data_IF_305428379161
#
_entry.id   IF_305428379161
#
_cell.length_a   1.000
_cell.length_b   1.000
_cell.length_c   1.000
_cell.angle_alpha   90.00
_cell.angle_beta   90.00
_cell.angle_gamma   90.00
#
_symmetry.space_group_name_H-M   'P 1'
#
loop_
_entity.id
_entity.type
_entity.pdbx_description
1 polymer ?
#
# COMPACT_ATOMS: atom_id res chain seq x y z
N UNK A 1 -15.22 1.12 13.00
CA UNK A 1 -14.70 1.24 11.77
C UNK A 1 -12.55 1.44 11.74
N UNK A 2 -12.36 1.88 12.69
CA UNK A 2 -11.02 2.10 12.97
C UNK A 2 -10.39 0.45 13.03
N UNK A 3 -11.21 -0.70 13.82
CA UNK A 3 -10.45 -1.96 14.25
C UNK A 3 -10.44 -2.46 12.51
N UNK A 4 -11.53 -2.31 11.48
CA UNK A 4 -11.26 -2.90 10.09
C UNK A 4 -10.34 -2.29 9.43
N UNK A 5 -9.70 -0.68 9.65
CA UNK A 5 -8.87 0.21 8.98
C UNK A 5 -7.20 -0.56 9.58
N UNK A 6 -7.23 -0.80 10.37
CA UNK A 6 -6.03 -1.13 11.20
C UNK A 6 -5.81 -3.01 10.76
N UNK A 7 -6.83 -3.56 10.73
CA UNK A 7 -6.89 -4.84 10.12
C UNK A 7 -6.98 -4.66 7.97
N UNK A 8 -7.15 -4.27 7.50
CA UNK A 8 -6.54 -3.60 6.23
C UNK A 8 -5.66 -3.53 6.02
N UNK A 9 -4.80 -2.49 7.10
CA UNK A 9 -3.20 -2.16 7.18
C UNK A 9 -3.09 -3.56 7.38
N UNK A 10 -3.08 -4.05 7.85
CA UNK A 10 -1.94 -5.34 8.68
C UNK A 10 -2.11 -6.23 7.35
N UNK A 11 -3.38 -5.87 6.99
CA UNK A 11 -3.50 -6.84 5.54
C UNK A 11 -2.59 -6.81 4.37
N UNK A 12 -2.66 -5.69 3.95
CA UNK A 12 -1.92 -5.03 3.62
C UNK A 12 -0.14 -5.06 3.02
N UNK A 13 0.17 -5.25 4.68
CA UNK A 13 1.43 -5.46 4.81
C UNK A 13 1.81 -6.81 4.80
N UNK A 14 0.95 -7.54 4.94
CA UNK A 14 1.34 -8.92 4.91
C UNK A 14 1.16 -9.42 3.12
N UNK A 15 0.72 -8.41 2.52
CA UNK A 15 0.86 -9.29 1.18
C UNK A 15 1.83 -8.54 0.63
N UNK A 16 2.02 -7.35 0.92
CA UNK A 16 3.85 -6.90 0.51
C UNK A 16 4.55 -7.78 1.13
N UNK A 17 4.74 -8.62 1.80
CA UNK A 17 5.98 -9.09 2.67
C UNK A 17 5.84 -10.43 1.89
N UNK A 18 4.39 -10.81 1.54
CA UNK A 18 4.31 -12.06 0.67
C UNK A 18 4.65 -11.78 -0.77
N UNK A 19 4.50 -10.75 -1.55
CA UNK A 19 5.51 -9.89 -2.54
C UNK A 19 6.67 -10.75 -2.47
N UNK A 20 7.48 -9.66 -1.72
CA UNK A 20 8.50 -9.27 -0.88
C UNK A 20 9.40 -10.81 -1.40
N UNK A 21 8.76 -11.59 -0.52
CA UNK A 21 9.35 -13.32 -0.65
C UNK A 21 9.41 -13.86 -1.56
N UNK A 22 8.14 -13.86 -2.50
CA UNK A 22 7.22 -14.79 -3.58
C UNK A 22 8.20 -14.34 -5.08
N UNK A 23 9.15 -12.94 -4.55
CA UNK A 23 9.08 -12.05 -5.49
C UNK A 23 8.08 -11.95 -6.98
N UNK A 24 6.96 -11.61 -6.15
CA UNK A 24 5.74 -11.69 -7.08
C UNK A 24 5.85 -10.19 -7.29
N UNK A 25 5.76 -9.36 -8.71
CA UNK A 25 5.08 -8.50 -8.94
C UNK A 25 3.92 -7.89 -9.17
N UNK A 26 2.82 -9.07 -9.40
CA UNK A 26 1.25 -9.03 -9.64
C UNK A 26 1.12 -8.38 -7.96
N UNK A 27 1.55 -9.24 -7.17
CA UNK A 27 1.25 -9.46 -5.58
C UNK A 27 1.79 -8.02 -4.83
N UNK A 28 2.86 -7.21 -5.30
CA UNK A 28 3.51 -6.19 -5.19
C UNK A 28 2.43 -4.60 -5.53
N UNK A 29 2.12 -5.22 -6.86
CA UNK A 29 1.48 -4.13 -7.63
C UNK A 29 -0.14 -3.84 -6.58
N UNK A 30 -0.45 -4.81 -6.17
CA UNK A 30 -1.83 -5.27 -5.61
C UNK A 30 -1.59 -4.52 -4.42
N UNK A 31 -0.23 -5.06 -3.42
CA UNK A 31 0.01 -4.23 -2.01
C UNK A 31 -0.28 -2.81 -1.81
N UNK A 32 0.39 -2.13 -3.30
CA UNK A 32 0.98 -1.19 -3.22
C UNK A 32 -0.79 0.26 -3.40
N UNK A 33 -1.35 -0.91 -4.51
CA UNK A 33 -3.10 -0.27 -4.78
C UNK A 33 -3.84 -0.35 -3.70
N UNK A 34 -3.99 -1.44 -2.20
CA UNK A 34 -4.27 -0.80 -1.29
C UNK A 34 -4.00 -0.02 -0.58
N UNK A 35 -2.76 -0.08 -0.19
CA UNK A 35 -2.08 0.92 0.71
C UNK A 35 -2.34 2.16 0.46
N UNK A 36 -2.42 2.81 -1.23
CA UNK A 36 -3.37 3.95 -1.58
C UNK A 36 -4.43 4.13 -1.44
N UNK A 37 -5.19 3.14 -1.76
CA UNK A 37 -6.89 2.96 -1.04
C UNK A 37 -6.85 3.40 0.95
N UNK A 38 -5.99 2.61 1.01
CA UNK A 38 -6.17 3.06 2.65
C UNK A 38 -5.69 4.41 3.23
N UNK A 39 -4.85 5.08 2.23
CA UNK A 39 -4.44 6.02 2.52
C UNK A 39 -5.63 7.60 2.20
N UNK A 40 -5.97 6.80 1.30
CA UNK A 40 -7.28 7.83 0.94
C UNK A 40 -8.49 7.79 1.98
N UNK A 41 -8.78 6.60 2.16
CA UNK A 41 -9.66 6.58 2.89
C UNK A 41 -9.16 7.20 4.70
N UNK A 42 -8.00 7.11 4.82
CA UNK A 42 -7.56 8.08 5.93
C UNK A 42 -7.81 9.21 5.73
N UNK A 43 -7.36 9.70 4.89
CA UNK A 43 -7.16 10.96 4.79
C UNK A 43 -9.22 11.31 4.69
N UNK A 44 -9.99 11.00 4.17
CA UNK A 44 -11.05 11.21 3.75
C UNK A 44 -12.05 11.28 5.58
N UNK A 45 -11.88 9.83 5.88
CA UNK A 45 -12.58 9.83 7.46
C UNK A 45 -11.81 10.29 9.10
N UNK A 46 -10.08 10.13 8.51
CA UNK A 46 -9.72 9.94 9.34
C UNK A 46 -9.52 9.17 10.96
N UNK A 47 -8.94 9.82 12.01
CA UNK A 47 -8.15 8.18 13.31
C UNK A 47 -9.56 10.04 14.34
N UNK A 48 -10.51 9.10 15.16
CA UNK A 48 -11.38 9.51 16.25
C UNK A 48 -10.49 9.81 17.17
N UNK A 49 -9.12 9.53 17.60
CA UNK A 49 -7.98 10.03 18.76
C UNK A 49 -7.39 10.45 18.25
N UNK A 50 -6.81 10.89 16.87
CA UNK A 50 -5.52 11.59 16.26
C UNK A 50 -6.13 12.86 16.04
N UNK A 51 -5.14 14.38 15.90
CA UNK A 51 -5.23 15.49 15.43
C UNK A 51 -5.31 15.29 14.07
N UNK A 52 -6.74 15.97 13.49
CA UNK A 52 -6.28 16.09 12.00
C UNK A 52 -4.60 16.32 11.23
N UNK A 53 -3.90 16.97 12.12
CA UNK A 53 -2.55 17.05 10.99
C UNK A 53 -1.67 16.11 10.97
N UNK A 54 -2.14 15.32 12.00
CA UNK A 54 -1.33 13.87 12.11
C UNK A 54 -1.76 13.03 11.41
N UNK A 55 -3.43 13.17 11.53
CA UNK A 55 -4.09 11.80 10.66
C UNK A 55 -3.49 12.31 9.08
N UNK A 56 -3.31 13.41 8.12
CA UNK A 56 -3.73 13.88 7.08
C UNK A 56 -2.11 13.37 6.77
N UNK A 57 -1.10 13.58 7.80
CA UNK A 57 0.76 13.41 7.43
C UNK A 57 0.61 11.77 7.27
N UNK A 58 -0.58 10.74 8.09
CA UNK A 58 -0.32 9.75 8.45
C UNK A 58 -0.89 9.54 6.66
N UNK A 59 -2.08 9.92 6.43
CA UNK A 59 -2.71 9.25 4.96
C UNK A 59 -1.92 9.70 3.76
N UNK A 60 -1.10 10.73 3.63
CA UNK A 60 -0.37 11.32 2.64
C UNK A 60 1.16 10.16 3.20
N UNK A 61 1.90 9.77 3.84
CA UNK A 61 2.83 9.12 3.49
C UNK A 61 2.76 7.64 3.54
N UNK A 62 1.23 7.01 3.69
CA UNK A 62 0.32 5.87 3.12
C UNK A 62 -0.02 5.91 1.62
N UNK A 63 -0.55 6.92 1.58
CA UNK A 63 -0.22 6.87 -0.18
C UNK A 63 0.72 6.73 -0.78
N UNK A 64 1.95 7.45 -0.48
CA UNK A 64 3.43 7.95 -1.03
C UNK A 64 4.08 6.23 -1.16
N UNK A 65 3.66 5.72 -0.07
CA UNK A 65 4.21 4.30 0.49
C UNK A 65 3.70 3.53 -0.80
N UNK A 66 1.79 3.42 -1.10
CA UNK A 66 1.43 2.99 -1.45
C UNK A 66 1.63 2.78 -3.14
N UNK A 67 2.16 4.49 -3.57
CA UNK A 67 2.73 4.70 -4.88
C UNK A 67 3.80 4.46 -5.39
N UNK A 68 4.81 4.17 -4.44
CA UNK A 68 6.25 3.83 -4.14
C UNK A 68 6.17 2.42 -4.90
N UNK A 69 5.28 1.20 -4.03
CA UNK A 69 5.27 0.06 -3.81
C UNK A 69 4.76 -0.25 -5.31
N UNK A 70 3.48 0.14 -5.58
CA UNK A 70 3.04 0.07 -6.88
C UNK A 70 4.04 0.40 -8.25
N UNK A 71 4.91 1.07 -8.11
CA UNK A 71 5.61 1.93 -8.47
C UNK A 71 6.91 1.35 -9.17
N UNK A 72 7.39 0.32 -8.44
CA UNK A 72 8.55 -0.30 -7.86
C UNK A 72 8.07 -1.63 -8.80
N UNK A 73 6.97 -1.93 -8.27
CA UNK A 73 6.12 -3.40 -8.87
C UNK A 73 6.19 -3.48 -9.87
N UNK A 74 5.37 -2.42 -10.75
CA UNK A 74 5.20 -2.43 -12.04
C UNK A 74 6.55 -2.53 -13.03
N UNK A 75 7.66 -1.45 -12.46
CA UNK A 75 9.14 -1.69 -13.12
C UNK A 75 9.75 -3.21 -13.25
N UNK A 76 9.29 -4.08 -11.78
CA UNK A 76 10.14 -5.60 -12.43
C UNK A 76 9.09 -6.11 -12.74
N UNK A 77 8.21 -6.08 -13.08
CA UNK A 77 7.07 -6.80 -14.20
C UNK A 77 7.34 -6.51 -15.52
N UNK A 78 7.48 -5.42 -16.00
CA UNK A 78 8.16 -4.69 -17.19
C UNK A 78 9.61 -5.57 -17.76
N UNK A 79 10.29 -5.40 -16.59
CA UNK A 79 12.06 -6.19 -16.72
C UNK A 79 11.54 -7.73 -17.00
N UNK A 80 10.78 -8.19 -15.98
CA UNK A 80 10.07 -9.96 -16.37
C UNK A 80 9.46 -10.38 -17.93
N UNK A 81 8.69 -9.36 -18.42
CA UNK A 81 8.17 -9.46 -19.32
C UNK A 81 9.27 -9.50 -20.43
N UNK A 82 10.12 -7.95 -20.33
CA UNK A 82 11.66 -8.05 -21.59
C UNK A 82 12.62 -9.31 -21.22
N UNK A 83 12.68 -9.61 -20.39
CA UNK A 83 13.55 -10.84 -20.03
C UNK A 83 13.40 -12.23 -20.33
N UNK A 84 11.57 -12.41 -20.73
CA UNK A 84 11.43 -13.69 -21.45
C UNK A 84 10.83 -14.45 -20.38
N UNK A 85 11.04 -14.39 -19.07
CA UNK A 85 10.78 -15.26 -17.91
C UNK A 85 9.48 -14.91 -17.53
#
# INVERSE_FOLDING_TARGET
MELLLYFAMAIAFLLFGIALWKQDSNLGMFSGFLFMIIGVFIFRNGFSTLDNLVTEGIAIITIGLGCYIAFRAAVDHLNEAATGK
#
